data_IF_161861376721
#
_entry.id   IF_161861376721
#
_cell.length_a   1.000
_cell.length_b   1.000
_cell.length_c   1.000
_cell.angle_alpha   90.00
_cell.angle_beta   90.00
_cell.angle_gamma   90.00
#
_symmetry.space_group_name_H-M   'P 1'
#
loop_
_entity.id
_entity.type
_entity.pdbx_description
1 polymer ?
#
# COMPACT_ATOMS: atom_id res chain seq x y z
N UNK A 1 12.19 -23.02 -0.97
CA UNK A 1 12.60 -22.00 -0.72
C UNK A 1 11.68 -21.51 0.17
N UNK A 2 11.98 -20.77 1.48
CA UNK A 2 11.13 -19.26 2.19
C UNK A 2 10.21 -18.64 1.70
N UNK A 3 9.13 -18.75 2.04
CA UNK A 3 8.29 -17.70 1.18
C UNK A 3 8.41 -16.52 1.50
N UNK A 4 8.02 -15.31 1.06
CA UNK A 4 8.25 -14.05 1.24
C UNK A 4 7.11 -13.69 1.78
N UNK A 5 6.30 -13.77 1.46
CA UNK A 5 4.96 -13.47 2.46
C UNK A 5 4.13 -14.48 3.02
N UNK A 6 4.06 -14.13 4.78
CA UNK A 6 3.26 -15.06 5.23
C UNK A 6 1.74 -13.95 5.45
N UNK A 7 0.53 -14.81 5.39
CA UNK A 7 -0.71 -13.86 5.43
C UNK A 7 -1.26 -14.81 6.42
N UNK A 8 -1.71 -13.84 7.85
CA UNK A 8 -3.06 -14.27 8.20
C UNK A 8 -4.21 -13.05 8.52
N UNK A 9 -5.20 -13.69 9.26
CA UNK A 9 -6.61 -13.42 9.19
C UNK A 9 -6.93 -13.82 10.30
N UNK A 10 -7.30 -12.45 10.60
CA UNK A 10 -8.24 -12.24 11.81
C UNK A 10 -10.12 -11.52 11.71
N UNK A 11 -10.61 -12.53 11.71
CA UNK A 11 -12.05 -12.33 10.97
C UNK A 11 -11.97 -11.38 9.81
N UNK A 12 -12.37 -10.52 9.21
CA UNK A 12 -12.55 -9.82 7.73
C UNK A 12 -11.27 -9.13 7.46
N UNK A 13 -10.18 -9.14 8.24
CA UNK A 13 -9.03 -8.17 7.92
C UNK A 13 -7.56 -9.18 7.88
N UNK A 14 -7.28 -8.97 6.53
CA UNK A 14 -5.75 -9.68 6.14
C UNK A 14 -4.51 -9.11 6.29
N UNK A 15 -3.64 -9.77 7.55
CA UNK A 15 -2.52 -9.68 7.85
C UNK A 15 -1.27 -9.75 6.29
N UNK A 16 -0.81 -9.41 5.89
CA UNK A 16 0.03 -9.45 4.65
C UNK A 16 1.81 -8.97 5.79
N UNK A 17 2.37 -10.15 5.97
CA UNK A 17 3.61 -9.79 6.56
C UNK A 17 5.33 -10.30 5.51
N UNK A 18 5.32 -8.85 5.05
CA UNK A 18 7.15 -9.74 4.24
C UNK A 18 7.93 -10.15 5.44
N UNK A 19 8.47 -11.43 4.77
CA UNK A 19 9.40 -12.34 6.02
C UNK A 19 10.45 -12.77 5.51
N UNK A 20 11.49 -12.15 4.97
CA UNK A 20 12.52 -12.02 4.69
C UNK A 20 13.37 -11.22 5.44
N UNK A 21 13.66 -11.17 6.56
CA UNK A 21 14.70 -9.96 7.46
C UNK A 21 15.76 -10.09 6.85
N UNK A 22 16.32 -11.30 6.81
CA UNK A 22 17.82 -11.42 6.11
C UNK A 22 18.34 -10.65 4.73
N UNK A 23 17.21 -10.25 4.37
CA UNK A 23 17.74 -9.35 3.45
C UNK A 23 17.13 -8.22 3.18
N UNK A 24 16.66 -7.65 4.51
CA UNK A 24 15.61 -6.39 5.02
C UNK A 24 14.59 -6.53 3.94
N UNK A 25 14.01 -7.37 3.78
CA UNK A 25 12.67 -7.28 2.68
C UNK A 25 12.84 -6.96 1.53
N UNK A 26 13.71 -7.22 0.60
CA UNK A 26 14.36 -6.79 -0.59
C UNK A 26 12.73 -7.09 -1.59
N UNK A 27 12.59 -6.46 -2.27
CA UNK A 27 11.92 -6.86 -3.32
C UNK A 27 12.05 -7.36 -4.55
N UNK A 28 13.24 -7.32 -5.43
CA UNK A 28 13.49 -8.16 -5.89
C UNK A 28 14.65 -9.28 -5.81
N UNK A 29 14.96 -9.64 -6.98
CA UNK A 29 15.35 -11.32 -6.67
C UNK A 29 15.34 -12.04 -6.12
N UNK A 30 13.91 -12.26 -5.68
CA UNK A 30 13.22 -13.34 -5.08
C UNK A 30 11.77 -13.04 -5.29
N UNK A 31 11.06 -14.03 -5.08
CA UNK A 31 9.58 -14.24 -4.70
C UNK A 31 8.33 -12.82 -4.48
N UNK A 32 8.99 -11.94 -3.79
CA UNK A 32 8.30 -10.84 -3.51
C UNK A 32 6.62 -10.44 -4.09
N UNK A 33 7.19 -10.12 -5.53
CA UNK A 33 6.40 -9.59 -6.25
C UNK A 33 5.68 -10.42 -6.92
N UNK A 34 5.57 -12.04 -7.02
CA UNK A 34 4.52 -12.67 -7.32
C UNK A 34 3.84 -13.03 -6.09
N UNK A 35 4.13 -13.16 -5.16
CA UNK A 35 3.80 -13.52 -3.73
C UNK A 35 2.24 -12.19 -3.62
N UNK A 36 2.95 -11.12 -3.76
CA UNK A 36 2.16 -9.68 -3.60
C UNK A 36 1.26 -10.03 -4.49
N UNK A 37 1.71 -10.21 -5.64
CA UNK A 37 0.53 -9.72 -6.29
C UNK A 37 -0.99 -11.23 -6.60
N UNK A 38 -0.27 -11.89 -6.26
CA UNK A 38 -0.97 -13.38 -6.11
C UNK A 38 -2.12 -12.96 -4.64
N UNK A 39 -1.50 -12.42 -3.60
CA UNK A 39 -2.15 -12.37 -2.38
C UNK A 39 -2.96 -10.78 -2.82
N UNK A 40 -2.90 -10.04 -3.56
CA UNK A 40 -3.65 -8.79 -4.38
C UNK A 40 -4.94 -9.75 -4.70
N UNK A 41 -4.91 -10.97 -6.10
CA UNK A 41 -5.77 -11.33 -6.66
C UNK A 41 -6.59 -12.16 -5.40
N UNK A 42 -6.35 -12.99 -4.51
CA UNK A 42 -6.83 -13.43 -3.63
C UNK A 42 -8.14 -12.94 -2.69
N UNK A 43 -7.12 -11.35 -2.61
CA UNK A 43 -8.11 -10.36 -1.88
C UNK A 43 -9.47 -9.78 -2.42
N UNK A 44 -9.06 -9.66 -3.30
CA UNK A 44 -9.81 -8.67 -4.36
C UNK A 44 -11.11 -10.06 -5.11
N UNK A 45 -11.24 -11.28 -5.04
CA UNK A 45 -11.97 -12.33 -5.00
C UNK A 45 -12.74 -12.57 -4.00
N UNK A 46 -12.19 -12.48 -2.44
CA UNK A 46 -12.93 -12.54 -1.56
C UNK A 46 -13.56 -11.19 -0.60
N UNK A 47 -14.96 -11.51 -1.10
CA UNK A 47 -15.86 -10.22 -0.50
C UNK A 47 -15.56 -10.34 1.10
N UNK A 48 -15.37 -11.41 1.90
CA UNK A 48 -15.55 -11.06 3.38
C UNK A 48 -13.89 -10.74 3.88
N UNK A 49 -13.24 -9.77 3.34
CA UNK A 49 -12.25 -9.30 3.52
C UNK A 49 -12.49 -7.78 3.00
N UNK A 50 -12.13 -7.39 4.11
CA UNK A 50 -12.63 -6.17 4.35
C UNK A 50 -11.55 -4.91 4.67
N UNK A 51 -10.59 -5.34 5.03
CA UNK A 51 -9.59 -4.64 5.45
C UNK A 51 -7.95 -5.42 5.57
N UNK A 52 -7.18 -4.65 4.82
CA UNK A 52 -5.38 -5.47 4.74
C UNK A 52 -4.46 -4.77 5.63
N UNK A 53 -3.96 -5.16 6.24
CA UNK A 53 -2.62 -4.58 6.62
C UNK A 53 -0.95 -5.07 6.13
N UNK A 54 -0.17 -4.18 5.56
CA UNK A 54 0.95 -4.77 5.04
C UNK A 54 1.98 -3.91 5.89
N UNK A 55 2.72 -5.09 6.72
CA UNK A 55 3.75 -4.93 7.36
C UNK A 55 4.81 -5.93 7.22
N UNK A 56 5.88 -6.07 8.03
CA UNK A 56 7.20 -7.02 7.91
C UNK A 56 8.23 -7.60 9.36
N UNK A 57 8.07 -9.00 9.20
CA UNK A 57 9.44 -9.14 10.05
C UNK A 57 10.67 -8.30 9.84
N UNK A 58 11.45 -8.42 11.38
CA UNK A 58 13.15 -7.86 11.10
C UNK A 58 12.64 -6.43 11.81
N UNK A 59 13.80 -5.52 11.53
CA UNK A 59 14.29 -4.09 11.40
C UNK A 59 13.85 -3.29 10.22
N UNK A 60 13.52 -3.88 9.12
CA UNK A 60 12.50 -2.98 8.13
C UNK A 60 11.90 -3.19 7.52
N UNK A 61 10.95 -2.37 7.09
CA UNK A 61 9.59 -2.49 5.95
C UNK A 61 9.82 -2.87 5.17
N UNK A 62 10.71 -2.08 4.13
CA UNK A 62 11.63 -2.97 2.92
C UNK A 62 12.71 -2.38 2.24
N UNK A 63 14.01 -2.73 2.10
CA UNK A 63 14.72 -2.13 1.72
C UNK A 63 14.75 -1.59 -0.12
N UNK A 64 13.52 -2.03 -0.91
CA UNK A 64 13.81 -1.83 -2.11
C UNK A 64 14.29 -2.70 -2.92
N UNK A 65 14.58 -2.09 -3.48
CA UNK A 65 15.53 -3.48 -4.84
C UNK A 65 16.86 -4.00 -4.05
N UNK A 66 16.86 -5.04 -4.41
CA UNK A 66 18.31 -6.09 -3.92
C UNK A 66 19.34 -5.54 -4.88
N UNK A 67 20.35 -4.85 -3.74
CA UNK A 67 22.14 -4.30 -4.82
C UNK A 67 22.19 -5.59 -5.34
N UNK A 68 22.31 -6.81 -4.74
CA UNK A 68 23.20 -7.61 -5.75
C UNK A 68 22.20 -8.35 -6.71
N UNK A 69 20.97 -7.82 -7.07
CA UNK A 69 20.51 -8.04 -8.23
C UNK A 69 20.64 -7.47 -9.14
N UNK A 70 20.32 -6.18 -8.35
CA UNK A 70 21.17 -4.73 -9.56
C UNK A 70 22.58 -4.94 -10.37
N UNK A 71 23.78 -5.34 -9.48
CA UNK A 71 24.87 -5.59 -9.81
C UNK A 71 24.78 -6.44 -11.40
N UNK A 72 24.00 -7.14 -11.73
CA UNK A 72 23.70 -7.87 -12.84
C UNK A 72 23.42 -6.98 -13.70
N UNK A 73 22.85 -5.89 -13.56
CA UNK A 73 22.55 -5.10 -14.67
C UNK A 73 23.73 -4.07 -15.73
N UNK A 74 25.13 -4.20 -14.49
CA UNK A 74 26.40 -3.48 -14.77
C UNK A 74 27.37 -4.42 -15.49
N UNK A 75 27.33 -5.64 -15.06
CA UNK A 75 28.05 -6.81 -15.25
C UNK A 75 27.83 -7.75 -16.60
N UNK A 76 26.02 -7.65 -16.62
CA UNK A 76 25.73 -8.67 -17.86
C UNK A 76 25.94 -7.65 -18.70
N UNK A 77 25.98 -7.90 -20.29
CA UNK A 77 25.62 -7.05 -21.42
C UNK A 77 24.38 -7.23 -21.92
N UNK A 78 23.49 -6.42 -21.19
CA UNK A 78 22.01 -6.46 -21.54
C UNK A 78 21.55 -5.03 -22.13
N UNK A 79 20.68 -5.24 -23.13
CA UNK A 79 20.57 -4.74 -23.72
C UNK A 79 19.10 -3.81 -23.08
N UNK A 80 18.99 -2.47 -23.53
CA UNK A 80 18.07 -1.42 -22.63
C UNK A 80 16.51 -2.03 -23.08
N UNK A 81 16.16 -2.33 -23.75
CA UNK A 81 14.89 -3.20 -23.85
C UNK A 81 14.81 -4.68 -23.06
N UNK A 82 15.51 -5.17 -22.93
CA UNK A 82 15.64 -6.10 -22.20
C UNK A 82 15.64 -5.71 -20.38
N UNK A 83 15.89 -4.99 -20.29
CA UNK A 83 15.84 -4.54 -18.85
C UNK A 83 14.88 -3.55 -18.64
N UNK A 84 14.45 -2.57 -19.90
CA UNK A 84 12.51 -2.28 -19.78
C UNK A 84 11.67 -3.59 -19.63
N UNK A 85 11.49 -4.82 -20.26
CA UNK A 85 10.52 -5.32 -20.05
C UNK A 85 11.15 -6.63 -19.14
N UNK A 86 12.18 -6.40 -18.32
CA UNK A 86 12.15 -7.02 -16.82
C UNK A 86 11.34 -5.87 -15.92
N UNK A 87 11.65 -4.94 -15.63
CA UNK A 87 10.39 -3.94 -15.13
C UNK A 87 9.05 -4.21 -15.54
N UNK A 88 9.12 -3.98 -16.61
CA UNK A 88 7.46 -4.11 -16.88
C UNK A 88 6.70 -5.37 -16.61
N UNK A 89 6.95 -6.60 -16.65
CA UNK A 89 6.82 -7.83 -16.12
C UNK A 89 7.49 -8.09 -14.65
N UNK A 90 7.96 -7.47 -14.09
CA UNK A 90 9.09 -7.62 -12.88
C UNK A 90 8.22 -7.09 -11.85
N UNK A 91 9.13 -5.85 -11.24
CA UNK A 91 8.54 -5.35 -10.40
C UNK A 91 7.15 -3.98 -10.12
N UNK A 92 7.20 -3.58 -11.62
CA UNK A 92 5.95 -2.87 -12.33
C UNK A 92 4.40 -3.56 -12.12
N UNK A 93 4.24 -4.97 -11.63
CA UNK A 93 3.39 -5.34 -11.76
C UNK A 93 3.00 -5.36 -10.17
N UNK A 94 3.86 -5.08 -9.47
CA UNK A 94 3.17 -4.47 -7.87
C UNK A 94 2.14 -3.26 -7.45
N UNK A 95 2.70 -1.94 -8.14
CA UNK A 95 1.93 -0.49 -8.32
C UNK A 95 0.16 -1.07 -8.62
N UNK A 96 0.48 -1.86 -9.87
CA UNK A 96 -0.42 -2.32 -10.96
C UNK A 96 -1.69 -2.77 -9.79
N UNK A 97 -1.04 -4.04 -9.11
CA UNK A 97 -1.91 -4.94 -8.39
C UNK A 97 -2.78 -3.75 -7.26
N UNK A 98 -1.71 -3.50 -6.26
CA UNK A 98 -2.02 -2.65 -5.05
C UNK A 98 -3.15 -1.57 -5.67
N UNK A 99 -2.70 -0.87 -6.49
CA UNK A 99 -3.13 0.28 -7.09
C UNK A 99 -4.58 0.25 -7.37
N UNK A 100 -4.99 -1.04 -8.33
CA UNK A 100 -6.40 -1.51 -8.50
C UNK A 100 -7.04 -2.70 -7.30
N UNK A 101 -6.47 -2.58 -6.04
CA UNK A 101 -7.17 -3.54 -4.98
C UNK A 101 -8.06 -2.41 -4.81
N UNK A 102 -9.63 -2.75 -4.45
CA UNK A 102 -10.63 -2.24 -3.67
C UNK A 102 -11.28 -2.25 -2.52
N UNK A 103 -10.22 -3.18 -1.93
CA UNK A 103 -9.95 -3.39 -0.70
C UNK A 103 -8.89 -2.25 0.41
N UNK A 104 -9.28 -1.71 1.02
CA UNK A 104 -8.42 -0.76 2.37
C UNK A 104 -7.28 -1.44 2.72
N UNK A 105 -6.00 -1.06 2.37
CA UNK A 105 -5.10 -1.30 2.89
C UNK A 105 -4.07 -0.25 3.48
N UNK A 106 -3.80 -0.62 4.72
CA UNK A 106 -2.75 -0.13 5.22
C UNK A 106 -1.52 -0.37 5.65
N UNK A 107 -0.57 0.56 5.37
CA UNK A 107 0.90 0.24 5.75
C UNK A 107 1.36 0.30 7.06
N UNK A 108 1.97 -0.61 7.74
CA UNK A 108 1.81 -0.85 9.12
C UNK A 108 3.82 -0.95 9.17
N UNK A 109 4.23 0.59 9.21
CA UNK A 109 5.61 0.60 8.61
C UNK A 109 6.67 0.30 9.88
N UNK A 110 7.03 -0.64 9.98
CA UNK A 110 7.85 -1.22 11.49
C UNK A 110 9.26 -0.61 11.26
N UNK A 111 10.06 0.57 10.75
CA UNK A 111 11.19 0.03 10.50
C UNK A 111 11.56 1.19 8.91
N UNK A 112 12.72 0.92 8.55
CA UNK A 112 13.40 1.75 7.26
C UNK A 112 12.43 1.51 6.26
N UNK A 113 12.00 1.94 5.18
CA UNK A 113 10.94 2.02 3.97
C UNK A 113 12.06 2.89 2.54
N UNK A 114 12.35 2.14 1.94
CA UNK A 114 13.60 2.65 0.88
C UNK A 114 13.90 2.23 -0.37
N UNK A 115 13.59 3.26 -1.12
CA UNK A 115 13.51 3.64 -2.56
C UNK A 115 12.13 2.45 -2.90
N UNK A 116 12.04 1.59 -3.72
CA UNK A 116 11.04 0.50 -3.74
C UNK A 116 10.02 -0.04 -2.71
N UNK A 117 10.59 0.36 -1.79
CA UNK A 117 10.13 -0.17 -0.32
C UNK A 117 9.07 1.09 0.14
N UNK A 118 9.47 2.56 -0.12
CA UNK A 118 8.88 3.82 -0.09
C UNK A 118 7.73 3.43 -0.97
N UNK A 119 8.08 3.46 -2.01
CA UNK A 119 7.04 2.96 -3.23
C UNK A 119 5.62 2.70 -3.32
N UNK A 120 6.24 0.97 -2.47
CA UNK A 120 5.07 -0.17 -1.75
C UNK A 120 4.58 0.85 -0.41
N UNK A 121 5.17 0.91 0.49
CA UNK A 121 3.93 2.12 1.22
C UNK A 121 3.40 2.97 0.67
N UNK A 122 3.65 3.79 -0.40
CA UNK A 122 2.76 4.62 -1.07
C UNK A 122 1.89 4.21 -2.12
N UNK A 123 1.77 2.93 -2.46
CA UNK A 123 0.88 1.74 -3.11
C UNK A 123 -0.58 1.80 -1.97
N UNK A 124 -0.01 1.59 -0.67
CA UNK A 124 -1.39 1.54 0.66
C UNK A 124 -2.20 2.99 0.23
N UNK A 125 -2.84 2.99 1.17
CA UNK A 125 -4.51 3.27 1.19
C UNK A 125 -4.14 4.73 2.71
N UNK A 126 -3.64 3.85 3.34
CA UNK A 126 -3.25 4.57 4.95
C UNK A 126 -1.62 4.16 5.41
N UNK A 127 -0.65 4.85 5.44
CA UNK A 127 0.55 4.27 6.17
C UNK A 127 0.69 5.21 7.94
N UNK A 128 0.96 4.12 8.60
CA UNK A 128 0.98 4.52 10.03
C UNK A 128 2.98 3.44 10.45
N UNK A 129 3.72 4.26 10.91
CA UNK A 129 5.17 3.72 11.18
C UNK A 129 5.21 3.95 12.43
N UNK A 130 5.89 2.98 12.86
CA UNK A 130 7.27 3.40 13.84
C UNK A 130 8.02 4.26 14.42
N UNK A 131 8.00 4.99 15.91
CA UNK A 131 8.97 6.15 15.99
C UNK A 131 10.40 5.62 15.11
N UNK A 132 10.85 4.55 14.95
CA UNK A 132 12.39 4.01 14.60
C UNK A 132 12.05 3.80 12.88
N UNK A 133 10.87 4.32 11.91
CA UNK A 133 10.92 4.04 10.97
C UNK A 133 11.78 5.70 10.12
N UNK A 134 11.59 4.97 9.08
CA UNK A 134 12.63 6.14 8.07
C UNK A 134 12.39 5.68 6.81
N UNK A 135 12.07 6.87 5.64
CA UNK A 135 11.97 6.97 4.71
C UNK A 135 12.78 7.78 3.60
N UNK A 136 12.90 7.15 2.44
CA UNK A 136 13.81 7.92 1.55
C UNK A 136 13.98 7.31 -0.12
N UNK A 137 13.35 8.15 -0.77
CA UNK A 137 13.43 8.37 -2.22
C UNK A 137 14.37 7.63 -3.12
N UNK A 138 15.14 6.81 -2.73
CA UNK A 138 16.57 6.73 -2.81
C UNK A 138 17.56 6.54 -4.64
N UNK A 139 16.77 6.23 -5.45
CA UNK A 139 16.98 6.07 -6.76
C UNK A 139 18.34 6.83 -7.34
N UNK A 140 17.82 7.92 -7.14
CA UNK A 140 18.97 8.63 -7.68
C UNK A 140 20.45 8.69 -7.23
N UNK A 141 20.86 8.17 -5.72
CA UNK A 141 21.84 7.64 -5.28
C UNK A 141 22.33 6.51 -6.16
N UNK A 142 21.63 6.10 -6.54
CA UNK A 142 22.30 4.74 -7.29
C UNK A 142 22.44 4.96 -8.55
N UNK A 143 22.05 6.04 -8.88
CA UNK A 143 22.50 6.20 -10.84
C UNK A 143 21.00 5.72 -11.50
N UNK A 144 19.86 5.83 -10.94
CA UNK A 144 18.72 4.80 -11.10
C UNK A 144 17.63 6.16 -11.33
N UNK A 145 16.65 6.06 -11.48
CA UNK A 145 15.19 6.97 -11.65
C UNK A 145 14.06 5.92 -10.70
N UNK A 146 13.11 6.69 -10.36
CA UNK A 146 11.83 5.40 -9.53
C UNK A 146 10.94 5.18 -10.93
N UNK A 147 11.61 3.67 -10.49
CA UNK A 147 10.92 2.99 -12.16
C UNK A 147 9.49 2.14 -11.48
N UNK A 148 9.56 1.69 -10.39
CA UNK A 148 8.10 1.26 -9.70
C UNK A 148 7.26 2.04 -9.23
N UNK A 149 6.93 3.08 -9.51
CA UNK A 149 6.00 3.52 -9.30
C UNK A 149 6.27 5.15 -8.20
N UNK A 150 7.07 5.51 -7.70
CA UNK A 150 7.19 6.37 -6.84
C UNK A 150 7.10 7.95 -7.25
N UNK A 151 7.82 7.99 -8.88
CA UNK A 151 7.30 9.61 -9.40
C UNK A 151 6.09 9.87 -9.38
N UNK A 152 4.82 8.71 -9.77
CA UNK A 152 3.38 8.91 -9.73
C UNK A 152 2.78 8.77 -8.85
N UNK A 153 3.29 8.17 -7.60
CA UNK A 153 2.80 8.44 -6.10
C UNK A 153 3.24 8.79 -5.23
N UNK A 154 4.19 8.62 -5.00
CA UNK A 154 4.85 10.22 -3.70
C UNK A 154 4.30 11.46 -3.99
N UNK A 155 4.18 11.97 -5.05
CA UNK A 155 3.72 13.57 -5.21
C UNK A 155 2.58 13.42 -4.90
N UNK A 156 1.64 12.49 -5.11
CA UNK A 156 0.29 12.54 -4.46
C UNK A 156 0.28 12.30 -3.31
N UNK A 157 1.15 11.80 -2.56
CA UNK A 157 1.08 11.72 -1.11
C UNK A 157 1.33 13.37 -0.08
N UNK A 158 2.81 13.69 -0.51
CA UNK A 158 3.32 14.44 -0.36
C UNK A 158 3.28 15.61 -0.64
N UNK A 159 2.63 16.17 -2.04
CA UNK A 159 2.74 17.47 -2.50
C UNK A 159 4.28 17.40 -3.63
N UNK A 160 3.91 18.07 -5.34
CA UNK A 160 4.97 17.90 -5.70
C UNK A 160 6.74 18.62 -5.11
N UNK A 161 6.23 19.25 -4.70
CA UNK A 161 7.77 19.95 -3.79
C UNK A 161 8.42 19.19 -2.71
N UNK A 162 7.62 18.45 -2.11
CA UNK A 162 8.50 17.33 -0.81
C UNK A 162 8.92 16.38 -1.71
N UNK A 163 7.75 15.83 -2.64
CA UNK A 163 8.31 14.52 -3.73
C UNK A 163 9.76 15.24 -4.17
N UNK A 164 9.83 16.48 -4.66
CA UNK A 164 11.24 16.20 -5.71
C UNK A 164 12.23 16.75 -4.44
N UNK A 165 12.59 17.11 -3.75
CA UNK A 165 13.10 17.28 -2.58
C UNK A 165 14.03 15.89 -2.48
N UNK A 166 12.53 15.05 -2.13
CA UNK A 166 13.03 13.56 -1.67
C UNK A 166 14.16 12.78 -3.08
N UNK A 167 13.23 12.93 -3.67
CA UNK A 167 13.51 12.18 -5.38
C UNK A 167 14.97 12.68 -5.68
N UNK A 168 15.18 14.30 -5.62
CA UNK A 168 16.60 14.86 -6.35
C UNK A 168 17.65 14.35 -5.40
N UNK A 169 17.16 14.47 -3.57
CA UNK A 169 18.86 14.16 -2.83
C UNK A 169 19.12 12.91 -2.27
N UNK A 170 17.50 12.12 -2.36
CA UNK A 170 17.65 10.67 -2.03
C UNK A 170 18.05 10.85 -0.60
N UNK A 171 17.50 11.83 0.14
CA UNK A 171 17.49 11.97 1.97
C UNK A 171 17.00 11.60 2.52
N UNK A 172 17.41 10.87 3.58
CA UNK A 172 16.14 10.39 4.95
C UNK A 172 15.12 11.43 5.41
N UNK A 173 13.96 10.96 5.41
CA UNK A 173 13.10 11.73 6.26
C UNK A 173 13.20 10.69 7.49
N UNK A 174 13.05 11.30 9.02
CA UNK A 174 12.53 10.28 10.08
C UNK A 174 11.09 10.27 10.26
N UNK A 175 10.50 9.35 11.07
CA UNK A 175 9.47 9.53 11.17
C UNK A 175 8.48 11.08 11.76
N UNK A 176 8.49 11.68 12.77
CA UNK A 176 8.59 13.20 13.08
C UNK A 176 8.36 14.15 11.14
N UNK A 177 9.21 13.75 10.42
CA UNK A 177 9.18 14.66 9.37
C UNK A 177 8.18 14.13 8.31
N UNK A 178 8.38 12.64 8.37
CA UNK A 178 7.52 12.02 7.26
C UNK A 178 5.57 12.54 7.81
N UNK A 179 5.45 12.03 9.36
CA UNK A 179 4.37 12.94 9.74
C UNK A 179 3.91 14.15 9.43
N UNK A 180 5.10 15.36 9.69
CA UNK A 180 5.11 16.73 8.93
C UNK A 180 4.88 17.04 8.07
N UNK A 181 4.78 16.43 6.64
CA UNK A 181 4.88 16.31 5.19
C UNK A 181 3.55 15.57 4.94
N UNK A 182 2.91 14.63 5.40
CA UNK A 182 1.89 13.66 5.23
C UNK A 182 2.32 12.49 4.63
N UNK A 183 3.35 11.80 4.67
CA UNK A 183 3.47 10.97 4.21
C UNK A 183 3.12 10.09 5.03
N UNK A 184 3.20 9.89 5.96
CA UNK A 184 2.59 9.07 7.18
C UNK A 184 0.62 9.47 8.46
N UNK A 185 0.11 8.81 8.33
CA UNK A 185 -0.99 9.78 9.40
C UNK A 185 -0.82 9.43 10.49
N UNK A 186 0.19 8.66 11.55
CA UNK A 186 0.66 8.01 12.55
C UNK A 186 1.84 7.97 13.13
N UNK A 187 2.15 8.04 14.43
CA UNK A 187 3.82 7.34 14.89
C UNK A 187 3.41 6.66 16.13
N UNK A 188 3.89 6.00 16.29
CA UNK A 188 3.48 4.59 17.62
C UNK A 188 5.07 4.46 17.87
N UNK A 189 4.95 3.72 19.41
CA UNK A 189 6.08 2.67 19.27
C UNK A 189 5.92 1.85 18.55
N UNK A 190 7.09 1.27 18.52
CA UNK A 190 7.10 0.01 17.74
C UNK A 190 6.88 -1.14 18.29
N UNK A 191 6.28 -1.44 19.47
CA UNK A 191 5.74 -3.02 19.98
C UNK A 191 4.23 -2.61 19.83
N UNK A 192 3.69 -1.36 19.71
CA UNK A 192 1.85 -1.02 19.36
C UNK A 192 1.73 -0.57 18.03
N UNK A 193 3.02 -0.87 16.97
CA UNK A 193 2.84 -0.41 15.83
C UNK A 193 1.37 -1.63 15.11
N UNK A 194 1.63 -2.82 15.24
CA UNK A 194 0.41 -3.95 14.58
C UNK A 194 -1.26 -3.76 15.27
N UNK A 195 -0.73 -3.21 16.88
CA UNK A 195 -1.81 -3.12 17.80
C UNK A 195 -2.90 -1.72 17.23
N UNK A 196 -1.73 -0.56 16.78
CA UNK A 196 -2.62 0.65 16.26
C UNK A 196 -3.34 0.35 14.68
N UNK A 197 -2.41 -0.43 14.27
CA UNK A 197 -3.00 -0.62 12.42
C UNK A 197 -3.99 -2.17 13.14
N UNK A 198 -3.99 -2.73 13.60
CA UNK A 198 -5.44 -3.57 13.62
C UNK A 198 -6.53 -2.95 14.36
N UNK A 199 -6.50 -1.64 15.11
CA UNK A 199 -7.58 -1.28 15.64
C UNK A 199 -8.30 -0.05 14.70
N UNK A 200 -7.24 0.13 13.72
CA UNK A 200 -7.98 0.99 12.61
C UNK A 200 -8.20 0.40 11.39
N UNK A 201 -8.00 -1.17 11.38
CA UNK A 201 -8.16 -2.01 10.26
C UNK A 201 -9.85 -2.31 10.95
N UNK A 202 -10.01 -2.37 12.28
CA UNK A 202 -11.01 -3.01 12.97
C UNK A 202 -12.26 -1.77 12.84
N UNK A 203 -12.25 -0.79 12.37
CA UNK A 203 -12.94 0.57 12.53
C UNK A 203 -13.40 0.87 11.06
N UNK A 204 -12.29 -0.18 9.79
CA UNK A 204 -12.44 0.18 8.78
C UNK A 204 -13.51 -0.94 8.19
N UNK A 205 -13.27 -2.18 9.01
CA UNK A 205 -14.02 -3.35 8.70
C UNK A 205 -15.26 -3.30 9.34
N UNK A 206 -15.27 -2.67 10.48
CA UNK A 206 -16.80 -2.45 10.67
C UNK A 206 -17.63 -1.85 9.92
N UNK A 207 -17.35 -1.62 8.77
CA UNK A 207 -18.19 -0.24 7.83
C UNK A 207 -18.36 -1.81 6.78
N UNK A 208 -19.81 -1.88 5.69
CA UNK A 208 -20.00 -2.34 4.47
C UNK A 208 -19.12 -2.93 3.61
N UNK A 209 -18.58 -3.76 3.30
CA UNK A 209 -17.88 -4.37 2.29
C UNK A 209 -17.79 -3.41 0.51
N UNK A 210 -18.86 -3.42 0.17
CA UNK A 210 -19.27 -2.89 -0.88
C UNK A 210 -19.21 -1.23 -0.76
N UNK A 211 -19.54 -1.03 0.34
CA UNK A 211 -19.49 0.58 0.64
C UNK A 211 -17.98 0.72 0.81
N UNK A 212 -17.15 0.43 1.27
CA UNK A 212 -15.92 0.54 1.49
C UNK A 212 -14.96 0.28 -0.19
N UNK A 213 -14.97 -0.38 -1.03
CA UNK A 213 -14.64 -0.79 -2.22
C UNK A 213 -15.02 0.36 -3.01
N UNK A 214 -16.43 0.10 -3.24
CA UNK A 214 -17.00 1.75 -3.89
C UNK A 214 -16.18 3.11 -3.58
N UNK A 215 -16.16 3.45 -2.47
CA UNK A 215 -15.31 4.10 -1.73
C UNK A 215 -14.24 4.49 -2.21
N UNK A 216 -13.37 3.86 -1.81
CA UNK A 216 -11.88 3.66 -2.28
C UNK A 216 -11.78 4.00 -3.93
N UNK A 217 -12.71 3.30 -5.00
CA UNK A 217 -12.92 3.41 -6.35
C UNK A 217 -12.81 4.84 -6.59
N UNK A 218 -13.73 5.56 -5.58
CA UNK A 218 -14.46 6.83 -6.02
C UNK A 218 -13.16 7.63 -5.76
N UNK A 219 -12.47 8.15 -4.74
CA UNK A 219 -11.09 8.50 -4.33
C UNK A 219 -10.07 8.25 -5.47
N UNK A 220 -10.27 7.36 -5.93
CA UNK A 220 -8.98 6.77 -7.11
C UNK A 220 -9.06 7.31 -8.32
N UNK A 221 -10.25 7.34 -8.68
CA UNK A 221 -11.00 7.93 -9.79
C UNK A 221 -11.10 9.72 -10.04
N UNK A 222 -11.46 10.04 -8.72
CA UNK A 222 -11.48 11.45 -8.24
C UNK A 222 -10.11 12.27 -8.36
N UNK A 223 -8.75 11.63 -9.33
CA UNK A 223 -7.60 11.75 -8.76
C UNK A 223 -7.39 11.93 -10.69
N UNK A 224 -8.37 11.91 -11.49
CA UNK A 224 -8.33 11.58 -12.94
C UNK A 224 -9.31 12.21 -13.50
N UNK A 225 -9.88 12.30 -13.47
CA UNK A 225 -11.52 12.67 -13.87
C UNK A 225 -12.17 13.80 -13.38
N UNK A 226 -12.92 14.67 -14.46
CA UNK A 226 -13.03 15.70 -14.04
C UNK A 226 -14.50 15.64 -12.54
N UNK A 227 -15.09 16.34 -13.09
CA UNK A 227 -15.61 16.32 -11.02
C UNK A 227 -17.30 16.09 -11.94
N UNK A 228 -17.92 16.53 -13.18
CA UNK A 228 -18.95 16.09 -13.35
C UNK A 228 -18.77 14.52 -14.29
N UNK A 229 -17.98 13.95 -14.46
CA UNK A 229 -17.80 12.33 -14.61
C UNK A 229 -17.55 11.69 -13.31
N UNK A 230 -17.15 12.26 -11.99
CA UNK A 230 -16.81 11.61 -11.00
C UNK A 230 -18.50 11.43 -10.27
N UNK A 231 -19.08 12.36 -10.36
CA UNK A 231 -20.01 12.63 -9.84
C UNK A 231 -21.19 11.60 -10.53
N UNK A 232 -21.46 11.08 -11.68
CA UNK A 232 -22.15 10.77 -12.54
C UNK A 232 -21.86 9.10 -11.95
N UNK A 233 -20.03 8.78 -12.15
CA UNK A 233 -20.04 7.79 -11.32
C UNK A 233 -20.73 7.48 -9.89
N UNK A 234 -20.48 8.65 -9.23
CA UNK A 234 -20.67 8.73 -7.39
C UNK A 234 -22.26 8.03 -7.28
N UNK A 235 -23.20 8.94 -8.30
CA UNK A 235 -24.76 8.32 -8.72
C UNK A 235 -24.95 7.34 -8.82
N UNK A 236 -24.54 6.55 -9.81
CA UNK A 236 -24.19 5.24 -10.44
C UNK A 236 -24.01 3.74 -9.49
N UNK A 237 -23.00 4.65 -7.96
CA UNK A 237 -22.38 3.71 -7.10
C UNK A 237 -23.34 3.87 -5.81
N UNK A 238 -24.38 5.12 -5.97
CA UNK A 238 -25.23 5.72 -4.63
C UNK A 238 -26.21 4.68 -5.20
N UNK A 239 -26.82 4.32 -6.19
CA UNK A 239 -28.25 4.07 -6.54
C UNK A 239 -27.87 2.09 -6.06
N UNK A 240 -26.33 1.53 -6.32
CA UNK A 240 -26.40 0.36 -5.90
C UNK A 240 -26.50 0.38 -5.27
N UNK A 241 -25.69 1.04 -3.69
CA UNK A 241 -25.64 1.46 -2.63
C UNK A 241 -26.49 1.27 -2.03
N UNK A 242 -27.83 2.01 -2.22
CA UNK A 242 -29.06 1.90 -1.36
C UNK A 242 -30.10 0.75 -1.27
N UNK A 243 -29.86 0.28 -2.20
CA UNK A 243 -30.51 -1.04 -2.62
C UNK A 243 -29.82 -2.26 -1.83
N UNK A 244 -28.57 -2.35 -1.35
CA UNK A 244 -27.76 -3.38 -0.67
C UNK A 244 -28.77 -3.91 0.43
N UNK A 245 -28.38 -4.96 0.92
CA UNK A 245 -29.49 -5.22 2.66
C UNK A 245 -28.58 -4.44 3.37
N UNK A 246 -27.48 -4.29 3.37
CA UNK A 246 -26.61 -3.43 3.95
C UNK A 246 -26.03 -1.83 4.61
N UNK A 247 -27.10 -1.34 3.39
CA UNK A 247 -27.43 -0.35 3.19
C UNK A 247 -29.07 -0.37 4.33
N UNK A 248 -29.68 -1.05 4.28
CA UNK A 248 -31.12 -1.35 4.59
C UNK A 248 -30.94 -1.60 6.19
N UNK A 249 -29.64 -2.39 6.85
CA UNK A 249 -29.25 -2.39 7.83
C UNK A 249 -29.43 -1.27 8.33
N UNK A 250 -28.11 -1.06 8.10
CA UNK A 250 -27.33 0.66 8.36
C UNK A 250 -28.68 1.34 8.79
N UNK A 251 -29.30 1.74 8.15
CA UNK A 251 -30.70 2.55 8.39
C UNK A 251 -31.76 2.34 9.70
N UNK A 252 -31.84 0.93 9.68
CA UNK A 252 -32.79 0.71 10.76
C UNK A 252 -32.25 -0.09 11.90
N UNK A 253 -30.95 0.03 11.71
CA UNK A 253 -29.63 -0.05 13.29
C UNK A 253 -29.40 1.64 13.87
N UNK A 254 -29.56 2.85 12.81
CA UNK A 254 -29.64 3.94 13.64
C UNK A 254 -31.22 4.44 14.16
N UNK A 255 -32.41 3.92 13.26
CA UNK A 255 -33.50 4.36 13.82
C UNK A 255 -33.89 3.51 15.27
N UNK A 256 -33.15 2.00 15.41
CA UNK A 256 -33.39 1.68 16.99
C UNK A 256 -32.39 2.30 17.73
N UNK A 257 -31.03 2.75 17.09
CA UNK A 257 -30.12 3.23 18.54
C UNK A 257 -29.37 1.99 18.39
N UNK A 258 -29.08 0.66 17.95
CA UNK A 258 -28.07 -0.36 17.90
C UNK A 258 -26.72 -0.71 16.82
N UNK A 259 -26.21 -0.75 17.41
CA UNK A 259 -25.07 -1.62 16.29
C UNK A 259 -25.46 -2.14 14.98
N UNK A 260 -25.28 -2.21 14.18
CA UNK A 260 -25.46 -2.70 12.91
C UNK A 260 -24.93 -3.80 12.42
N UNK A 261 -25.13 -4.89 12.05
CA UNK A 261 -24.79 -6.18 11.87
C UNK A 261 -24.85 -6.08 10.52
N UNK A 262 -23.36 -6.19 9.49
CA UNK A 262 -23.48 -5.91 8.21
C UNK A 262 -22.90 -7.75 7.59
N UNK A 263 -23.68 -8.03 6.69
CA UNK A 263 -23.27 -9.66 6.27
C UNK A 263 -21.54 -10.22 5.55
#
# INVERSE_FOLDING_TARGET
MKKFLSIQREGNILILTMNQPETRNALTGNTAVEELVQACERIETDPSIRAVILTATGTSFSSGGNIKDMQRYSTEALCANTIRQEYRHGIQRLPKALYKLEVPVIAAINGPAIGAGLDLACMCDIRIASSTASFAESFVRMGIVPGDGGAWLLPRVVGYSKAAEMAFTGDKLDAMEALECGLISRITEPEQLLTVALSLAGKIAANPAYALRMTKRLLREGEHQSLDSLLELSASFQAIAHQSADHKEAVQAFIEKRQPNFA
#
